data_IF_164261339542
#
_entry.id   IF_164261339542
#
_cell.length_a   1.000
_cell.length_b   1.000
_cell.length_c   1.000
_cell.angle_alpha   90.00
_cell.angle_beta   90.00
_cell.angle_gamma   90.00
#
_symmetry.space_group_name_H-M   'P 1'
#
loop_
_entity.id
_entity.type
_entity.pdbx_description
1 polymer ?
#
# COMPACT_ATOMS: atom_id res chain seq x y z
N UNK A 1 20.54 8.60 33.45
CA UNK A 1 19.82 8.22 32.17
C UNK A 1 19.69 6.57 32.37
N UNK A 2 21.34 5.94 31.59
CA UNK A 2 21.38 4.54 32.29
C UNK A 2 20.98 3.57 33.48
N UNK A 3 21.57 4.10 34.59
CA UNK A 3 21.08 4.17 35.78
C UNK A 3 19.46 4.06 36.51
N UNK A 4 19.30 4.73 35.71
CA UNK A 4 17.70 4.76 36.21
C UNK A 4 16.70 3.96 35.24
N UNK A 5 17.15 3.52 33.44
CA UNK A 5 16.65 2.62 33.51
C UNK A 5 16.94 1.10 33.56
N UNK A 6 18.40 0.64 33.71
CA UNK A 6 18.54 -0.53 34.68
C UNK A 6 17.65 -0.53 35.85
N UNK A 7 17.59 0.47 36.85
CA UNK A 7 16.56 0.08 37.76
C UNK A 7 14.90 0.29 37.52
N UNK A 8 14.75 0.79 36.00
CA UNK A 8 13.36 0.17 35.75
C UNK A 8 12.67 1.71 36.31
N UNK A 9 13.75 2.40 36.73
CA UNK A 9 12.25 3.99 36.47
C UNK A 9 11.82 4.60 35.29
N UNK A 10 12.44 4.35 34.26
CA UNK A 10 12.68 4.36 33.25
C UNK A 10 12.64 3.40 32.06
N UNK A 11 11.90 3.33 30.74
CA UNK A 11 11.98 2.13 29.82
C UNK A 11 12.01 3.22 28.69
N UNK A 12 13.74 2.75 27.89
CA UNK A 12 14.16 3.07 26.35
C UNK A 12 13.51 2.39 25.89
N UNK A 13 12.46 2.89 24.89
CA UNK A 13 11.86 1.89 23.63
C UNK A 13 13.04 1.53 22.56
N UNK A 14 13.51 0.79 22.41
CA UNK A 14 14.49 0.51 21.19
C UNK A 14 16.01 0.92 21.10
N UNK A 15 16.38 0.63 22.46
CA UNK A 15 17.65 0.47 22.95
C UNK A 15 18.84 0.10 22.34
N UNK A 16 17.95 -0.96 21.35
CA UNK A 16 19.23 -1.89 20.32
C UNK A 16 19.30 -1.16 18.92
N UNK A 17 18.41 0.26 18.53
CA UNK A 17 18.42 0.73 17.54
C UNK A 17 19.32 2.47 17.85
N UNK A 18 18.61 2.67 18.95
CA UNK A 18 18.90 4.24 19.18
C UNK A 18 19.67 4.15 21.00
N UNK A 19 20.43 4.98 20.68
CA UNK A 19 21.30 6.23 19.61
C UNK A 19 22.23 5.74 18.64
N UNK A 20 22.68 4.47 18.63
CA UNK A 20 23.50 3.81 17.65
C UNK A 20 23.38 3.85 16.18
N UNK A 21 22.42 4.42 16.14
CA UNK A 21 21.79 4.32 14.45
C UNK A 21 20.62 5.19 14.44
N UNK A 22 20.66 6.19 13.26
CA UNK A 22 19.75 7.44 13.37
C UNK A 22 18.72 6.91 12.48
N UNK A 23 18.17 6.43 12.91
CA UNK A 23 16.84 5.56 12.82
C UNK A 23 15.74 6.11 13.17
N UNK A 24 14.77 6.20 12.57
CA UNK A 24 13.49 6.36 12.69
C UNK A 24 12.39 5.88 13.75
N UNK A 25 11.62 5.75 14.74
CA UNK A 25 10.78 4.65 14.93
C UNK A 25 9.11 4.33 13.91
N UNK A 26 8.58 5.52 13.80
CA UNK A 26 7.38 5.47 12.65
C UNK A 26 7.15 6.92 11.94
N UNK A 27 6.81 6.11 10.69
CA UNK A 27 6.36 7.06 9.72
C UNK A 27 5.03 7.04 9.05
N UNK A 28 4.29 8.16 8.76
CA UNK A 28 3.30 7.88 7.91
C UNK A 28 3.92 7.86 6.26
N UNK A 29 3.61 7.42 5.75
CA UNK A 29 4.23 7.43 4.16
C UNK A 29 2.96 7.58 3.44
N UNK A 30 3.67 8.96 2.49
CA UNK A 30 2.72 9.94 1.74
C UNK A 30 2.48 9.03 0.28
N UNK A 31 1.90 7.92 0.12
CA UNK A 31 1.89 7.53 -0.90
C UNK A 31 0.59 8.08 -2.14
N UNK A 32 0.14 9.27 -1.81
CA UNK A 32 -0.61 9.98 -2.96
C UNK A 32 0.31 10.68 -3.57
N UNK A 33 1.38 11.71 -2.74
CA UNK A 33 2.18 12.15 -3.56
C UNK A 33 2.96 11.65 -4.51
N UNK A 34 3.85 10.13 -3.69
CA UNK A 34 4.90 9.67 -4.46
C UNK A 34 4.13 8.94 -6.00
N UNK A 35 2.85 8.24 -6.07
CA UNK A 35 2.20 8.14 -6.95
C UNK A 35 1.65 9.14 -8.09
N UNK A 36 1.61 10.35 -7.69
CA UNK A 36 1.26 11.02 -8.89
C UNK A 36 2.15 12.17 -9.31
N UNK A 37 3.03 12.18 -8.60
CA UNK A 37 4.57 13.69 -9.30
C UNK A 37 5.24 12.59 -9.50
N UNK A 38 5.76 10.90 -9.42
CA UNK A 38 6.77 9.89 -9.53
C UNK A 38 7.83 10.58 -8.02
N UNK A 39 8.58 8.79 -8.19
CA UNK A 39 9.51 9.50 -7.11
C UNK A 39 10.64 8.65 -7.91
N UNK A 40 12.30 9.03 -7.30
CA UNK A 40 12.99 7.95 -7.42
C UNK A 40 13.34 7.23 -6.20
N UNK A 41 13.59 5.98 -6.64
CA UNK A 41 13.68 4.78 -5.81
C UNK A 41 15.10 4.07 -6.15
N UNK A 42 16.25 4.33 -5.15
CA UNK A 42 17.36 4.00 -5.71
C UNK A 42 18.05 4.99 -6.85
N UNK A 43 18.48 3.81 -7.93
CA UNK A 43 18.61 4.29 -9.34
C UNK A 43 17.53 4.20 -10.42
N UNK A 44 16.49 3.85 -9.52
CA UNK A 44 14.96 3.32 -10.61
C UNK A 44 14.60 5.02 -10.74
N UNK A 45 14.36 5.76 -11.76
CA UNK A 45 13.13 6.77 -11.88
C UNK A 45 11.51 6.17 -11.74
N UNK A 46 10.63 6.47 -10.80
CA UNK A 46 9.71 5.59 -11.17
C UNK A 46 8.33 6.61 -11.35
N UNK A 47 8.07 6.59 -12.84
CA UNK A 47 7.00 7.66 -13.43
C UNK A 47 5.71 7.17 -12.44
N UNK A 48 4.71 7.84 -12.50
CA UNK A 48 3.16 7.93 -12.28
C UNK A 48 2.91 6.71 -13.01
N UNK A 49 2.29 5.31 -11.72
CA UNK A 49 1.64 4.27 -12.56
C UNK A 49 0.01 4.77 -13.84
N UNK A 50 0.13 3.84 -15.07
CA UNK A 50 -0.94 3.88 -15.20
C UNK A 50 -1.79 2.79 -15.69
N UNK A 51 -1.56 2.17 -14.22
CA UNK A 51 -2.46 0.87 -13.99
C UNK A 51 -2.51 0.69 -12.61
N UNK A 52 -3.62 -0.22 -12.08
CA UNK A 52 -3.58 -0.36 -10.51
C UNK A 52 -2.93 -1.42 -10.28
N UNK A 53 -2.57 -2.18 -11.38
CA UNK A 53 -1.35 -3.64 -10.88
C UNK A 53 0.23 -2.86 -10.55
N UNK A 54 0.28 -1.72 -11.68
CA UNK A 54 1.69 -1.29 -11.69
C UNK A 54 1.54 -0.19 -10.30
N UNK A 55 0.63 0.63 -9.96
CA UNK A 55 0.47 1.09 -9.04
C UNK A 55 0.38 0.08 -7.30
N UNK A 56 -0.48 -0.85 -7.65
CA UNK A 56 -0.13 -2.01 -6.31
C UNK A 56 1.15 -2.35 -6.17
N UNK A 57 1.88 -2.44 -7.28
CA UNK A 57 3.14 -3.37 -7.20
C UNK A 57 4.42 -1.96 -6.89
N UNK A 58 4.28 -0.78 -6.76
CA UNK A 58 4.88 -0.10 -6.51
C UNK A 58 4.93 0.46 -5.33
N UNK A 59 3.70 0.10 -4.99
CA UNK A 59 3.37 0.58 -3.28
C UNK A 59 3.76 -0.72 -2.47
N UNK A 60 3.51 -1.97 -2.60
CA UNK A 60 4.91 -2.81 -1.96
C UNK A 60 5.98 -2.36 -2.08
N UNK A 61 6.64 -2.23 -2.70
CA UNK A 61 8.27 -1.64 -3.00
C UNK A 61 8.41 -0.53 -1.96
N UNK A 62 7.31 0.35 -2.14
CA UNK A 62 7.97 1.50 -1.35
C UNK A 62 7.88 1.03 0.11
N UNK A 63 6.65 0.01 0.18
CA UNK A 63 6.82 -0.26 1.82
C UNK A 63 7.99 -1.01 2.08
N UNK A 64 8.69 -2.19 1.77
CA UNK A 64 9.82 -2.79 1.71
C UNK A 64 10.85 -1.68 1.92
N UNK A 65 10.88 -0.53 1.23
CA UNK A 65 11.86 0.51 1.59
C UNK A 65 11.95 1.09 2.62
N UNK A 66 11.03 1.79 2.68
CA UNK A 66 10.55 2.31 4.68
C UNK A 66 10.63 1.44 5.03
N UNK A 67 10.40 0.12 5.60
CA UNK A 67 10.01 -0.84 6.46
C UNK A 67 12.00 -0.91 6.62
N UNK A 68 12.93 -1.04 5.49
CA UNK A 68 14.20 -1.15 6.02
C UNK A 68 14.60 -0.09 6.32
N UNK A 69 14.06 1.25 6.72
CA UNK A 69 14.90 2.09 7.05
C UNK A 69 14.42 2.30 8.75
N UNK A 70 13.51 1.94 9.41
CA UNK A 70 12.55 2.50 10.05
C UNK A 70 13.02 1.30 11.19
N UNK A 71 13.05 1.52 12.44
CA UNK A 71 12.51 0.03 13.06
C UNK A 71 10.94 -0.29 13.72
N UNK A 72 10.18 0.88 13.73
CA UNK A 72 8.74 0.41 14.24
C UNK A 72 7.73 0.05 12.69
N UNK A 73 6.64 0.52 13.23
CA UNK A 73 5.53 0.15 12.26
C UNK A 73 5.13 1.28 10.57
N UNK A 74 5.20 1.19 10.04
CA UNK A 74 4.37 1.76 8.79
C UNK A 74 3.06 1.95 9.02
N UNK A 75 2.76 3.08 8.57
CA UNK A 75 0.93 3.09 8.05
C UNK A 75 0.88 4.17 7.19
N UNK A 76 -0.24 3.39 6.24
CA UNK A 76 -0.29 4.19 4.85
C UNK A 76 -1.68 4.60 5.36
N UNK A 77 -2.14 5.65 5.12
CA UNK A 77 -3.55 6.24 5.51
C UNK A 77 -4.01 6.64 4.06
N UNK A 78 -5.47 5.73 3.43
CA UNK A 78 -6.22 6.16 2.90
C UNK A 78 -6.36 5.21 1.85
N UNK A 79 -5.31 4.08 1.62
CA UNK A 79 -5.05 3.56 0.06
C UNK A 79 -6.13 3.15 -0.51
N UNK A 80 -7.47 3.14 -0.18
CA UNK A 80 -8.14 3.09 -0.80
C UNK A 80 -8.79 4.53 -1.90
N UNK A 81 -8.69 5.56 -1.59
CA UNK A 81 -9.05 6.83 -1.93
C UNK A 81 -7.52 7.21 -3.02
N UNK A 82 -6.40 6.84 -2.68
CA UNK A 82 -4.61 6.85 -3.57
C UNK A 82 -4.78 5.90 -4.82
N UNK A 83 -5.59 4.85 -4.12
CA UNK A 83 -5.81 3.52 -5.44
C UNK A 83 -7.31 3.99 -6.36
N UNK A 84 -8.03 4.63 -6.11
CA UNK A 84 -9.14 5.13 -6.93
C UNK A 84 -9.07 5.44 -8.32
N UNK A 85 -8.15 6.33 -8.52
CA UNK A 85 -7.94 7.12 -9.50
C UNK A 85 -7.12 5.69 -10.75
N UNK A 86 -6.68 5.24 -10.17
CA UNK A 86 -5.85 4.11 -10.97
C UNK A 86 -6.86 2.93 -11.31
N UNK A 87 -7.71 2.10 -10.63
CA UNK A 87 -8.55 1.42 -10.72
C UNK A 87 -9.43 2.06 -11.99
N UNK A 88 -9.97 2.92 -11.83
CA UNK A 88 -10.53 3.82 -12.81
C UNK A 88 -10.60 3.82 -14.06
N UNK A 89 -8.42 4.09 -14.35
CA UNK A 89 -7.71 4.41 -15.67
C UNK A 89 -7.66 3.22 -16.20
N UNK A 90 -7.74 2.01 -15.21
CA UNK A 90 -7.71 0.45 -15.41
C UNK A 90 -8.70 -0.07 -16.64
N UNK A 91 -9.77 0.52 -15.77
CA UNK A 91 -10.97 0.46 -16.20
C UNK A 91 -11.81 0.81 -17.96
N UNK A 92 -10.87 2.00 -17.45
CA UNK A 92 -10.90 2.63 -18.88
C UNK A 92 -10.33 2.17 -20.32
N UNK A 93 -9.03 1.72 -19.74
CA UNK A 93 -8.73 0.73 -20.55
C UNK A 93 -9.20 -0.40 -21.05
N UNK A 94 -9.00 -1.38 -20.52
CA UNK A 94 -10.06 -2.67 -20.49
C UNK A 94 -11.67 -1.91 -21.12
N UNK A 95 -12.67 -0.91 -21.48
CA UNK A 95 -13.40 -0.76 -22.17
C UNK A 95 -12.64 -0.19 -23.41
N UNK A 96 -11.94 0.38 -23.23
CA UNK A 96 -11.08 0.99 -24.73
C UNK A 96 -11.03 -0.58 -25.26
N UNK A 97 -10.49 -1.42 -24.96
CA UNK A 97 -10.08 -2.60 -25.34
C UNK A 97 -10.85 -3.66 -25.54
N UNK A 98 -12.07 -3.72 -25.04
CA UNK A 98 -12.83 -4.15 -25.44
C UNK A 98 -13.84 -3.60 -27.08
N UNK A 99 -13.85 -1.80 -26.86
CA UNK A 99 -14.53 -1.39 -27.92
C UNK A 99 -13.69 -1.89 -29.04
N UNK A 100 -12.66 -1.64 -29.33
CA UNK A 100 -11.51 -1.93 -30.09
C UNK A 100 -11.80 -3.49 -30.92
N UNK A 101 -12.06 -4.36 -29.66
CA UNK A 101 -12.51 -5.40 -30.11
C UNK A 101 -13.59 -6.02 -30.92
N UNK A 102 -14.81 -4.71 -30.65
CA UNK A 102 -16.31 -4.76 -30.60
C UNK A 102 -16.83 -5.96 -30.07
N UNK A 103 -16.28 -6.47 -28.46
CA UNK A 103 -17.17 -6.86 -27.62
C UNK A 103 -18.32 -6.14 -27.03
N UNK A 104 -19.84 -7.40 -27.26
CA UNK A 104 -21.18 -7.09 -27.37
C UNK A 104 -21.42 -6.37 -26.12
N UNK A 105 -20.35 -6.52 -24.55
CA UNK A 105 -20.55 -6.11 -23.46
C UNK A 105 -19.68 -5.40 -23.38
N UNK A 106 -19.00 -4.37 -23.34
CA UNK A 106 -17.76 -3.34 -23.17
C UNK A 106 -17.48 -3.11 -21.74
N UNK A 107 -18.81 -3.22 -21.07
CA UNK A 107 -18.91 -2.33 -19.72
C UNK A 107 -18.81 -3.77 -18.51
N UNK A 108 -19.38 -5.44 -18.85
CA UNK A 108 -19.18 -6.34 -18.46
C UNK A 108 -17.93 -6.64 -18.73
N UNK A 109 -17.15 -6.44 -19.21
CA UNK A 109 -15.56 -6.96 -20.13
C UNK A 109 -14.91 -5.99 -19.00
N UNK A 110 -14.86 -4.83 -19.08
CA UNK A 110 -14.16 -3.87 -18.34
C UNK A 110 -14.74 -3.69 -16.47
N UNK A 111 -16.07 -4.26 -16.00
CA UNK A 111 -16.10 -4.16 -14.64
C UNK A 111 -15.38 -5.32 -13.70
N UNK A 112 -14.88 -6.27 -13.91
CA UNK A 112 -14.53 -7.45 -13.36
C UNK A 112 -13.09 -7.31 -13.21
N UNK A 113 -12.25 -6.70 -14.44
CA UNK A 113 -10.81 -6.74 -14.23
C UNK A 113 -10.07 -5.87 -13.43
N UNK A 114 -11.05 -4.39 -13.04
CA UNK A 114 -10.05 -3.65 -11.89
C UNK A 114 -10.67 -4.14 -10.18
N UNK A 115 -11.62 -4.94 -9.90
CA UNK A 115 -12.08 -5.65 -9.09
C UNK A 115 -11.14 -6.62 -8.73
N UNK A 116 -10.80 -7.55 -9.88
CA UNK A 116 -9.98 -8.53 -9.33
C UNK A 116 -8.38 -7.89 -9.35
N UNK A 117 -8.32 -6.79 -9.88
CA UNK A 117 -6.74 -6.11 -9.78
C UNK A 117 -6.53 -5.87 -8.45
N UNK A 118 -7.39 -5.02 -7.72
CA UNK A 118 -7.69 -3.97 -6.57
C UNK A 118 -7.80 -5.25 -5.19
N UNK A 119 -8.16 -6.06 -5.33
CA UNK A 119 -9.33 -6.98 -4.29
C UNK A 119 -8.61 -8.31 -4.45
N UNK A 120 -8.02 -8.56 -5.43
CA UNK A 120 -7.53 -10.16 -5.71
C UNK A 120 -6.15 -9.95 -4.41
N UNK A 121 -6.16 -11.68 -3.47
CA UNK A 121 -5.68 -11.94 -2.61
C UNK A 121 -4.13 -11.75 -3.15
N UNK A 122 -3.66 -11.73 -4.41
CA UNK A 122 -2.26 -11.21 -4.82
C UNK A 122 -1.63 -10.39 -4.73
N UNK A 123 -2.48 -9.10 -4.78
CA UNK A 123 -1.78 -8.10 -4.52
C UNK A 123 -1.71 -7.34 -2.90
N UNK A 124 -2.59 -7.39 -2.10
CA UNK A 124 -2.93 -7.65 -0.88
C UNK A 124 -1.52 -8.57 -0.18
N UNK A 125 -1.66 -9.99 -0.33
CA UNK A 125 -0.61 -10.92 -0.23
C UNK A 125 1.01 -10.06 -0.62
N UNK A 126 0.79 -9.83 -1.63
CA UNK A 126 2.41 -9.07 -2.47
C UNK A 126 2.88 -7.99 -1.36
N UNK A 127 1.85 -6.84 -1.20
CA UNK A 127 1.87 -5.57 0.25
C UNK A 127 1.91 -6.36 1.53
N UNK A 128 1.72 -7.58 1.98
CA UNK A 128 2.06 -8.16 3.23
C UNK A 128 3.42 -9.12 3.45
N UNK A 129 3.28 -9.82 1.98
CA UNK A 129 4.71 -10.98 1.53
C UNK A 129 6.13 -10.14 1.38
N UNK A 130 6.21 -8.86 1.29
CA UNK A 130 7.63 -8.28 0.25
C UNK A 130 8.05 -8.15 2.17
N UNK A 131 9.30 -8.46 1.93
CA UNK A 131 10.58 -8.57 2.89
C UNK A 131 11.14 -7.17 2.88
N UNK A 132 11.57 -7.06 3.98
CA UNK A 132 12.22 -5.31 4.14
C UNK A 132 13.72 -6.39 4.73
N UNK A 133 14.69 -5.66 5.05
CA UNK A 133 15.84 -5.35 5.74
C UNK A 133 15.91 -4.94 7.31
N UNK A 134 16.09 -5.26 8.20
CA UNK A 134 16.33 -6.70 8.53
C UNK A 134 14.82 -7.75 8.56
N UNK A 135 14.67 -9.09 8.46
CA UNK A 135 13.60 -9.56 7.92
C UNK A 135 12.33 -9.37 9.24
N UNK A 136 10.84 -8.53 8.90
CA UNK A 136 10.25 -8.25 9.88
C UNK A 136 8.85 -9.00 9.42
N UNK A 137 8.02 -10.02 9.82
CA UNK A 137 7.24 -10.51 9.38
C UNK A 137 5.83 -9.40 8.94
N UNK A 138 5.60 -7.98 9.65
CA UNK A 138 4.52 -7.04 9.66
C UNK A 138 5.41 -5.87 9.08
N UNK A 139 6.39 -5.87 8.50
CA UNK A 139 6.82 -4.49 7.84
C UNK A 139 5.18 -2.95 6.90
N UNK A 140 4.10 -3.95 7.05
CA UNK A 140 3.13 -2.79 7.64
C UNK A 140 2.44 -3.19 8.33
N UNK A 141 2.14 -2.35 9.33
CA UNK A 141 1.29 -2.53 11.04
C UNK A 141 -0.16 -2.51 11.09
N UNK A 142 -0.47 -1.22 9.76
CA UNK A 142 -1.79 -0.92 9.35
C UNK A 142 -2.11 -0.28 8.48
N UNK A 143 -3.09 -1.24 7.31
CA UNK A 143 -3.38 -0.61 6.06
C UNK A 143 -4.62 -0.41 6.65
N UNK A 144 -5.18 1.19 6.62
CA UNK A 144 -6.19 1.56 7.09
C UNK A 144 -7.16 1.82 5.90
N UNK A 145 -8.30 1.14 5.67
CA UNK A 145 -9.37 1.19 5.04
C UNK A 145 -10.32 2.29 5.36
N UNK A 146 -10.86 3.19 5.07
CA UNK A 146 -11.97 3.74 5.14
C UNK A 146 -13.19 2.78 5.65
N UNK A 147 -14.08 2.89 6.48
CA UNK A 147 -15.21 2.25 7.08
C UNK A 147 -16.21 2.25 5.39
N UNK A 148 -16.53 1.40 4.82
CA UNK A 148 -17.35 2.09 3.85
C UNK A 148 -18.98 2.46 3.99
N UNK A 149 -18.99 2.74 5.44
CA UNK A 149 -20.14 3.41 5.44
C UNK A 149 -20.36 5.26 5.22
N UNK A 150 -19.43 5.87 4.59
CA UNK A 150 -19.10 7.41 4.47
C UNK A 150 -18.95 7.25 2.85
N UNK A 151 -18.55 6.04 2.26
CA UNK A 151 -18.66 6.59 0.55
C UNK A 151 -20.19 6.03 0.01
N UNK A 152 -20.97 6.98 0.01
CA UNK A 152 -21.86 6.84 -0.58
C UNK A 152 -22.32 5.68 -1.62
N UNK A 153 -21.79 4.71 -1.47
CA UNK A 153 -21.44 3.67 -2.70
C UNK A 153 -22.36 2.11 -2.29
N UNK A 154 -23.19 1.79 -2.87
CA UNK A 154 -23.99 0.70 -2.38
C UNK A 154 -23.32 -0.51 -2.33
N UNK A 155 -23.71 -0.96 -0.76
CA UNK A 155 -23.70 -2.22 0.06
C UNK A 155 -24.09 -3.68 -1.12
N UNK A 156 -23.10 -3.83 -1.71
CA UNK A 156 -22.87 -5.79 -2.01
C UNK A 156 -22.66 -6.75 -0.82
N UNK A 157 -23.87 -7.54 -0.59
CA UNK A 157 -23.71 -8.13 0.51
C UNK A 157 -23.34 -9.89 0.38
N UNK A 158 -21.81 -9.76 -0.44
CA UNK A 158 -21.28 -10.64 -0.70
C UNK A 158 -19.82 -11.33 0.14
N UNK A 159 -19.57 -10.83 1.12
CA UNK A 159 -18.50 -10.50 1.59
C UNK A 159 -18.08 -10.51 3.49
N UNK A 160 -19.47 -11.41 3.90
CA UNK A 160 -19.71 -12.03 5.27
C UNK A 160 -20.05 -13.38 5.69
N UNK A 161 -18.88 -14.48 4.61
CA UNK A 161 -19.14 -15.62 4.98
C UNK A 161 -17.87 -16.29 4.40
N UNK A 162 -16.23 -16.22 5.26
CA UNK A 162 -15.39 -17.25 4.72
C UNK A 162 -14.90 -16.97 5.73
#
# INVERSE_FOLDING_TARGET
MVSAHERGEIHYHDLDYSPFFPMFNCMLIDLKGMLTQGFKMGNAEIEPPKSISTATAVTAQIIAQVASHIYGGTTINRIDEVLAPFVTESFNKHRKTAEEWQIPDADGYAAPAPRKSATTRSSLWNMKSTRCIPPRPDAVRYLRFWPRHQLGVASDPAVDSA
#
